data_IF_644562218177
#
_entry.id   IF_644562218177
#
_cell.length_a   1.000
_cell.length_b   1.000
_cell.length_c   1.000
_cell.angle_alpha   90.00
_cell.angle_beta   90.00
_cell.angle_gamma   90.00
#
_symmetry.space_group_name_H-M   'P 1'
#
loop_
_entity.id
_entity.type
_entity.pdbx_description
1 polymer ?
#
# COMPACT_ATOMS: atom_id res chain seq x y z
N UNK A 1 -49.01 -4.01 17.80
CA UNK A 1 -47.81 -4.02 16.74
C UNK A 1 -47.89 -4.26 15.69
N UNK A 2 -47.69 -3.83 14.22
CA UNK A 2 -47.84 -4.13 13.26
C UNK A 2 -47.42 -5.75 12.98
N UNK A 3 -48.63 -6.27 12.23
CA UNK A 3 -48.60 -8.06 12.52
C UNK A 3 -47.90 -8.07 11.04
N UNK A 4 -46.62 -9.23 10.57
CA UNK A 4 -46.71 -9.33 9.47
C UNK A 4 -46.69 -10.94 9.24
N UNK A 5 -47.57 -11.10 8.24
CA UNK A 5 -48.51 -12.38 7.71
C UNK A 5 -47.07 -13.06 7.05
N UNK A 6 -46.08 -14.16 7.69
CA UNK A 6 -45.61 -14.76 7.28
C UNK A 6 -45.90 -16.32 7.36
N UNK A 7 -46.52 -17.34 6.38
CA UNK A 7 -46.19 -18.76 7.11
C UNK A 7 -44.76 -19.36 7.50
N UNK A 8 -44.73 -20.11 8.27
CA UNK A 8 -43.82 -20.92 8.72
C UNK A 8 -42.98 -21.71 7.14
N UNK A 9 -43.46 -21.94 6.22
CA UNK A 9 -43.34 -22.35 5.18
C UNK A 9 -42.29 -21.60 4.12
N UNK A 10 -42.92 -20.46 4.11
CA UNK A 10 -42.38 -19.05 4.03
C UNK A 10 -40.32 -18.63 4.41
N UNK A 11 -40.83 -19.01 6.11
CA UNK A 11 -39.23 -18.96 6.90
C UNK A 11 -38.51 -19.82 6.49
N UNK A 12 -39.50 -21.07 6.29
CA UNK A 12 -38.36 -22.27 5.68
C UNK A 12 -37.70 -22.27 4.53
N UNK A 13 -38.76 -21.64 3.32
CA UNK A 13 -38.03 -21.38 2.29
C UNK A 13 -36.70 -20.32 2.34
N UNK A 14 -37.48 -19.40 2.87
CA UNK A 14 -36.22 -18.12 3.13
C UNK A 14 -34.78 -18.48 3.60
N UNK A 15 -34.81 -19.40 4.77
CA UNK A 15 -33.77 -19.34 4.79
C UNK A 15 -33.31 -21.19 5.39
N UNK A 16 -33.97 -21.93 4.38
CA UNK A 16 -33.13 -23.24 4.04
C UNK A 16 -33.16 -24.25 5.54
N UNK A 17 -34.01 -25.53 5.33
CA UNK A 17 -34.58 -26.24 6.20
C UNK A 17 -33.20 -26.39 7.30
N UNK A 18 -32.00 -26.76 7.10
CA UNK A 18 -31.13 -26.46 8.12
C UNK A 18 -31.05 -26.05 8.98
N UNK A 19 -31.51 -24.43 8.68
CA UNK A 19 -31.32 -22.95 9.92
C UNK A 19 -32.52 -22.95 10.43
N UNK A 20 -33.60 -23.27 9.86
CA UNK A 20 -35.08 -23.22 9.74
C UNK A 20 -34.95 -23.88 11.65
N UNK A 21 -35.02 -25.23 11.50
CA UNK A 21 -34.55 -26.26 12.49
C UNK A 21 -34.06 -26.09 14.36
N UNK A 22 -32.92 -24.73 13.57
CA UNK A 22 -32.02 -24.80 14.98
C UNK A 22 -32.51 -22.94 15.00
N UNK A 23 -33.12 -22.48 13.69
CA UNK A 23 -33.83 -21.04 14.64
C UNK A 23 -34.95 -21.34 15.54
N UNK A 24 -36.00 -22.20 15.02
CA UNK A 24 -36.96 -22.66 15.67
C UNK A 24 -36.84 -23.29 17.13
N UNK A 25 -35.66 -24.02 17.29
CA UNK A 25 -34.89 -24.26 18.41
C UNK A 25 -34.65 -22.87 19.22
N UNK A 26 -33.72 -22.01 18.70
CA UNK A 26 -33.98 -20.64 19.70
C UNK A 26 -34.68 -19.86 19.81
N UNK A 27 -35.63 -20.14 18.82
CA UNK A 27 -36.77 -19.27 19.36
C UNK A 27 -37.82 -19.90 20.61
N UNK A 28 -37.84 -21.47 20.43
CA UNK A 28 -38.72 -22.02 21.44
C UNK A 28 -38.14 -22.18 22.64
N UNK A 29 -36.78 -22.08 22.72
CA UNK A 29 -36.19 -21.77 23.92
C UNK A 29 -35.81 -20.37 24.55
N UNK A 30 -36.52 -19.25 23.82
CA UNK A 30 -36.88 -17.97 24.36
C UNK A 30 -35.55 -17.58 24.69
N UNK A 31 -34.39 -17.87 23.67
CA UNK A 31 -33.43 -17.23 23.33
C UNK A 31 -33.69 -15.80 22.59
N UNK A 32 -34.48 -15.36 22.10
CA UNK A 32 -35.05 -14.56 21.23
C UNK A 32 -35.37 -12.87 22.19
N UNK A 33 -34.67 -12.19 21.85
CA UNK A 33 -35.31 -10.79 23.12
C UNK A 33 -35.17 -9.18 22.24
N UNK A 34 -35.82 -8.73 23.09
CA UNK A 34 -35.48 -7.05 22.00
C UNK A 34 -35.51 -7.07 20.96
N UNK A 35 -36.86 -7.38 20.57
CA UNK A 35 -37.61 -7.38 19.12
C UNK A 35 -38.13 -5.63 19.73
N UNK A 36 -38.03 -4.98 18.14
CA UNK A 36 -38.52 -3.52 18.14
C UNK A 36 -38.65 -3.35 16.73
N UNK A 37 -40.29 -2.96 16.55
CA UNK A 37 -40.37 -1.95 15.41
C UNK A 37 -39.80 -0.79 14.80
N UNK A 38 -39.00 -0.42 14.12
CA UNK A 38 -39.28 0.97 13.23
C UNK A 38 -40.05 1.33 11.94
N UNK A 39 -41.21 1.94 12.17
CA UNK A 39 -41.90 2.53 11.28
C UNK A 39 -41.81 3.33 10.10
N UNK A 40 -40.62 3.77 10.84
CA UNK A 40 -40.09 4.87 9.67
C UNK A 40 -39.69 4.25 8.37
N UNK A 41 -38.59 3.24 8.53
CA UNK A 41 -38.04 2.31 7.55
C UNK A 41 -38.54 0.94 7.15
N UNK A 42 -39.72 0.88 8.09
CA UNK A 42 -40.67 -0.80 7.87
C UNK A 42 -39.25 -1.90 8.31
N UNK A 43 -38.82 -2.00 9.47
CA UNK A 43 -37.34 -2.60 9.54
C UNK A 43 -37.96 -2.99 11.30
N UNK A 44 -37.62 -4.48 11.25
CA UNK A 44 -37.47 -4.96 12.50
C UNK A 44 -36.20 -5.56 13.11
N UNK A 45 -35.82 -4.99 14.47
CA UNK A 45 -34.35 -5.39 14.76
C UNK A 45 -34.87 -6.29 15.88
N UNK A 46 -34.10 -7.56 16.19
CA UNK A 46 -34.23 -8.76 17.25
C UNK A 46 -32.92 -8.96 17.80
N UNK A 47 -32.92 -9.23 18.98
CA UNK A 47 -30.93 -9.88 19.27
C UNK A 47 -31.66 -11.11 20.01
N UNK A 48 -30.46 -11.94 19.48
CA UNK A 48 -30.64 -13.38 19.98
C UNK A 48 -29.26 -13.95 20.70
N UNK A 49 -29.54 -14.91 21.27
CA UNK A 49 -28.55 -15.57 22.73
C UNK A 49 -28.32 -16.66 22.35
N UNK A 50 -26.48 -16.87 21.61
CA UNK A 50 -25.92 -17.48 20.96
C UNK A 50 -24.83 -17.36 21.69
N UNK A 51 -23.24 -18.13 21.74
CA UNK A 51 -21.92 -17.76 22.31
C UNK A 51 -21.84 -16.50 22.51
N UNK A 52 -22.22 -15.31 21.55
CA UNK A 52 -22.31 -14.01 21.70
C UNK A 52 -23.47 -13.10 21.89
N UNK A 53 -24.33 -12.71 21.55
CA UNK A 53 -25.59 -11.95 21.57
C UNK A 53 -25.50 -11.81 19.78
N UNK A 54 -26.00 -11.69 19.15
CA UNK A 54 -26.27 -11.51 17.79
C UNK A 54 -27.48 -10.45 17.59
N UNK A 55 -26.95 -9.73 16.70
CA UNK A 55 -28.14 -8.12 15.97
C UNK A 55 -28.64 -8.90 14.87
N UNK A 56 -30.05 -9.52 14.56
CA UNK A 56 -30.60 -9.08 13.41
C UNK A 56 -31.37 -8.28 12.94
N UNK A 57 -31.60 -7.86 11.69
CA UNK A 57 -32.04 -6.69 11.17
C UNK A 57 -33.15 -7.27 9.98
N UNK A 58 -34.58 -6.87 9.79
CA UNK A 58 -34.89 -7.29 8.85
C UNK A 58 -36.00 -6.44 8.43
N UNK A 59 -36.00 -5.94 6.66
CA UNK A 59 -36.71 -4.46 6.11
C UNK A 59 -37.32 -5.35 5.16
N UNK A 60 -38.38 -5.24 5.07
CA UNK A 60 -39.63 -5.35 4.71
C UNK A 60 -40.00 -4.30 3.28
N UNK A 61 -40.00 -4.38 2.68
CA UNK A 61 -40.17 -3.93 1.35
C UNK A 61 -41.20 -3.93 0.57
N UNK A 62 -42.06 -3.09 -0.42
CA UNK A 62 -43.22 -3.15 -0.69
C UNK A 62 -43.59 -4.05 -1.40
N UNK A 63 -42.77 -5.00 -2.17
CA UNK A 63 -43.16 -5.99 -3.04
C UNK A 63 -43.30 -7.30 -2.53
N UNK A 64 -43.13 -7.25 -1.08
CA UNK A 64 -43.01 -9.15 -0.72
C UNK A 64 -41.78 -9.47 -0.17
N UNK A 65 -40.67 -8.86 -0.58
CA UNK A 65 -39.36 -8.96 -0.33
C UNK A 65 -38.68 -8.64 0.80
N UNK A 66 -37.78 -9.36 1.52
CA UNK A 66 -37.54 -9.36 2.78
C UNK A 66 -36.25 -9.24 2.83
N UNK A 67 -35.38 -8.40 2.92
CA UNK A 67 -33.86 -8.25 3.63
C UNK A 67 -33.58 -8.09 4.99
N UNK A 68 -32.89 -9.02 4.98
CA UNK A 68 -32.05 -9.43 6.49
C UNK A 68 -30.51 -9.22 6.24
N UNK A 69 -29.91 -9.23 7.94
CA UNK A 69 -29.00 -8.69 7.99
C UNK A 69 -28.81 -9.60 9.89
N UNK A 70 -27.74 -10.18 9.46
CA UNK A 70 -27.12 -10.68 10.73
C UNK A 70 -25.63 -10.66 10.98
N UNK A 71 -25.14 -10.13 12.14
CA UNK A 71 -23.12 -9.82 12.65
C UNK A 71 -22.80 -11.13 12.92
N UNK A 72 -23.29 -12.47 12.47
CA UNK A 72 -23.26 -13.55 13.10
C UNK A 72 -22.72 -14.13 11.79
N UNK A 73 -21.51 -14.92 11.62
CA UNK A 73 -19.93 -15.91 10.89
C UNK A 73 -21.21 -16.32 10.12
N UNK A 74 -22.00 -17.16 10.24
CA UNK A 74 -22.63 -17.69 9.39
C UNK A 74 -23.63 -17.31 8.11
N UNK A 75 -23.91 -15.70 8.81
CA UNK A 75 -24.53 -15.07 7.85
C UNK A 75 -23.72 -14.30 6.69
N UNK A 76 -22.85 -14.24 6.69
CA UNK A 76 -21.49 -13.87 6.21
C UNK A 76 -21.21 -14.97 5.02
N UNK A 77 -21.54 -15.95 5.36
CA UNK A 77 -21.26 -17.00 4.37
C UNK A 77 -22.21 -17.19 3.91
N UNK A 78 -23.53 -17.29 3.86
CA UNK A 78 -24.32 -18.10 3.83
C UNK A 78 -25.85 -17.02 3.04
N UNK A 79 -25.53 -16.06 3.29
CA UNK A 79 -27.00 -14.77 3.43
C UNK A 79 -28.09 -14.96 4.17
N UNK A 80 -27.94 -16.11 5.20
CA UNK A 80 -29.01 -16.67 5.97
C UNK A 80 -28.70 -17.13 7.16
N UNK A 81 -29.13 -17.68 8.13
CA UNK A 81 -28.60 -17.81 9.23
C UNK A 81 -30.02 -18.17 10.28
N UNK A 82 -29.63 -18.99 11.20
CA UNK A 82 -30.90 -19.80 12.11
C UNK A 82 -31.27 -18.29 13.16
N UNK A 83 -30.28 -17.30 13.30
CA UNK A 83 -30.81 -16.22 14.01
C UNK A 83 -31.66 -15.17 13.48
N UNK A 84 -31.73 -15.40 12.36
CA UNK A 84 -32.64 -14.65 11.06
C UNK A 84 -34.24 -15.30 11.27
N UNK A 85 -33.90 -16.88 11.21
CA UNK A 85 -34.95 -17.63 11.29
C UNK A 85 -35.84 -17.53 12.68
N UNK A 86 -34.79 -17.56 13.91
CA UNK A 86 -35.51 -17.41 14.89
C UNK A 86 -36.10 -15.76 15.15
N UNK A 87 -35.94 -15.26 14.60
CA UNK A 87 -35.93 -13.51 14.98
C UNK A 87 -37.41 -13.44 13.90
N UNK A 88 -37.22 -13.74 12.71
CA UNK A 88 -38.74 -14.10 12.24
C UNK A 88 -39.98 -15.16 12.50
N UNK A 89 -39.57 -16.21 13.10
CA UNK A 89 -40.28 -16.78 14.09
C UNK A 89 -41.16 -16.35 15.26
N UNK A 90 -40.12 -15.51 16.06
CA UNK A 90 -41.24 -14.57 17.03
C UNK A 90 -41.56 -13.45 16.48
N UNK A 91 -41.19 -12.76 15.41
CA UNK A 91 -41.96 -11.52 15.11
C UNK A 91 -43.92 -12.29 14.46
N UNK A 92 -43.50 -13.57 14.05
CA UNK A 92 -44.90 -13.90 13.45
C UNK A 92 -45.49 -15.09 14.38
N UNK A 93 -44.90 -15.21 15.51
CA UNK A 93 -45.69 -16.28 16.31
C UNK A 93 -45.99 -15.39 17.90
N UNK A 94 -44.93 -14.67 18.32
CA UNK A 94 -45.03 -13.65 19.32
C UNK A 94 -46.33 -13.04 18.88
N UNK A 95 -46.83 -12.38 17.74
CA UNK A 95 -47.92 -11.79 17.32
C UNK A 95 -49.29 -12.69 17.64
N UNK A 96 -49.31 -14.30 17.46
CA UNK A 96 -50.40 -14.88 17.82
C UNK A 96 -50.32 -15.30 19.07
N UNK A 97 -49.37 -15.79 19.91
CA UNK A 97 -49.53 -16.15 21.50
C UNK A 97 -49.23 -14.87 22.48
N UNK A 98 -50.39 -14.73 23.23
CA UNK A 98 -49.91 -13.63 24.17
C UNK A 98 -49.09 -14.19 25.13
N UNK A 99 -47.99 -14.34 25.28
CA UNK A 99 -46.78 -14.69 25.69
C UNK A 99 -46.24 -13.12 26.28
N UNK A 100 -46.60 -12.56 27.98
CA UNK A 100 -45.92 -12.10 28.48
C UNK A 100 -44.35 -12.16 28.42
N UNK A 101 -44.19 -11.18 28.18
CA UNK A 101 -42.54 -10.75 28.45
C UNK A 101 -41.83 -10.65 29.91
N UNK A 102 -40.99 -11.73 29.65
CA UNK A 102 -39.78 -11.32 31.40
C UNK A 102 -39.56 -12.76 31.92
N UNK A 103 -38.56 -13.54 32.18
CA UNK A 103 -37.88 -14.30 33.04
C UNK A 103 -36.62 -13.20 33.80
N UNK A 104 -36.93 -12.46 35.12
CA UNK A 104 -35.80 -12.57 36.06
C UNK A 104 -36.74 -12.44 37.17
N UNK A 105 -36.32 -13.41 38.12
CA UNK A 105 -36.54 -13.53 39.42
C UNK A 105 -38.06 -13.42 39.99
N UNK A 106 -38.74 -13.91 40.04
CA UNK A 106 -40.31 -14.00 41.12
C UNK A 106 -39.62 -13.54 42.69
N UNK A 107 -39.19 -12.31 43.46
CA UNK A 107 -39.89 -12.28 44.82
C UNK A 107 -39.04 -10.98 44.81
N UNK A 108 -39.22 -10.23 44.35
CA UNK A 108 -38.85 -8.21 45.51
C UNK A 108 -40.18 -7.26 45.22
N UNK A 109 -40.55 -6.92 46.47
CA UNK A 109 -41.17 -5.64 46.41
C UNK A 109 -41.29 -4.75 45.45
N UNK A 110 -42.01 -3.56 44.95
CA UNK A 110 -42.43 -2.88 44.39
C UNK A 110 -41.43 -1.41 45.12
N UNK A 111 -40.42 -1.06 44.34
CA UNK A 111 -39.84 0.19 43.94
C UNK A 111 -40.05 0.55 42.60
N UNK A 112 -40.34 2.01 42.31
CA UNK A 112 -40.54 1.78 40.78
C UNK A 112 -38.93 2.96 40.32
N UNK A 113 -38.00 1.77 40.14
CA UNK A 113 -37.04 2.34 39.67
C UNK A 113 -37.25 2.79 38.05
N UNK A 114 -37.23 3.53 37.74
CA UNK A 114 -37.27 3.69 36.05
C UNK A 114 -35.88 2.74 35.47
N UNK A 115 -36.87 1.65 35.08
CA UNK A 115 -35.90 0.33 33.96
C UNK A 115 -35.08 1.40 33.22
N UNK A 116 -33.77 0.84 33.51
CA UNK A 116 -32.85 1.69 32.18
C UNK A 116 -33.47 1.30 30.96
N UNK A 117 -32.84 2.28 30.35
CA UNK A 117 -33.75 2.51 28.84
C UNK A 117 -33.14 1.59 28.31
N UNK A 118 -33.30 0.42 26.64
CA UNK A 118 -32.30 -0.49 26.13
C UNK A 118 -31.62 0.66 25.43
N UNK A 119 -31.19 1.63 24.94
CA UNK A 119 -30.14 2.23 24.58
C UNK A 119 -29.05 2.36 25.86
N UNK A 120 -29.59 3.13 26.95
CA UNK A 120 -29.02 3.26 28.26
C UNK A 120 -28.08 1.57 28.49
N UNK A 121 -28.96 0.78 28.74
CA UNK A 121 -28.20 -0.97 28.79
C UNK A 121 -27.25 -0.73 27.43
N UNK A 122 -28.03 -0.69 26.41
CA UNK A 122 -26.45 -0.94 25.11
C UNK A 122 -25.37 -0.14 25.27
N UNK A 123 -25.75 1.08 25.85
CA UNK A 123 -24.49 1.98 25.93
C UNK A 123 -23.96 1.30 27.48
N UNK A 124 -24.59 0.91 28.54
CA UNK A 124 -23.86 0.24 29.50
C UNK A 124 -22.81 -1.23 29.17
N UNK A 125 -23.21 -1.20 28.07
CA UNK A 125 -22.65 -2.67 27.64
C UNK A 125 -21.75 -2.85 26.40
N UNK A 126 -21.64 -1.85 25.83
CA UNK A 126 -20.53 -1.23 24.83
C UNK A 126 -19.53 -0.72 25.64
N UNK A 127 -19.61 0.13 26.27
CA UNK A 127 -18.59 0.94 27.21
C UNK A 127 -18.09 0.15 28.72
N UNK A 128 -18.86 -1.28 28.82
CA UNK A 128 -18.73 -1.64 29.66
C UNK A 128 -17.19 -2.34 29.91
N UNK A 129 -16.28 -1.58 30.30
CA UNK A 129 -14.62 -1.37 30.39
C UNK A 129 -14.43 -3.07 30.79
N UNK A 130 -13.73 -3.60 29.49
CA UNK A 130 -13.85 -5.10 29.75
C UNK A 130 -12.26 -5.43 30.39
N UNK A 131 -11.83 -4.23 30.80
CA UNK A 131 -10.51 -4.14 31.75
C UNK A 131 -11.03 -4.80 32.83
N UNK A 132 -11.29 -6.27 33.53
CA UNK A 132 -10.65 -6.80 34.21
C UNK A 132 -9.72 -7.73 34.06
N UNK A 133 -8.99 -7.12 33.44
CA UNK A 133 -7.16 -7.69 33.20
C UNK A 133 -6.33 -7.20 33.88
N UNK A 134 -6.03 -7.65 35.62
CA UNK A 134 -5.40 -7.09 36.49
C UNK A 134 -3.84 -7.69 36.31
N UNK A 135 -3.46 -7.92 35.26
CA UNK A 135 -2.45 -7.76 34.15
C UNK A 135 -1.61 -6.73 34.19
N UNK A 136 0.01 -6.42 35.12
CA UNK A 136 0.36 -4.99 34.42
C UNK A 136 0.69 -5.16 32.93
N UNK A 137 0.76 -4.34 32.36
CA UNK A 137 0.72 -3.52 31.15
C UNK A 137 2.22 -3.78 30.59
N UNK A 138 2.00 -4.89 29.58
CA UNK A 138 3.56 -5.72 28.63
C UNK A 138 3.89 -5.07 27.89
N UNK A 139 5.42 -4.76 27.61
CA UNK A 139 5.46 -3.85 26.09
C UNK A 139 5.70 -5.63 25.58
N UNK A 140 5.08 -5.11 24.28
CA UNK A 140 5.60 -5.85 22.42
C UNK A 140 6.63 -5.45 21.95
N UNK A 141 7.80 -7.15 21.75
CA UNK A 141 8.70 -6.79 20.71
C UNK A 141 8.31 -6.54 19.39
N UNK A 142 8.78 -6.33 18.51
CA UNK A 142 8.55 -5.87 16.82
C UNK A 142 9.44 -5.87 15.73
N UNK A 143 9.20 -6.89 15.22
CA UNK A 143 10.53 -7.38 14.37
C UNK A 143 9.99 -6.66 12.60
N UNK A 144 10.51 -6.37 11.57
CA UNK A 144 9.81 -6.08 10.55
C UNK A 144 10.52 -6.72 9.16
N UNK A 145 10.18 -7.28 8.11
CA UNK A 145 10.66 -7.65 7.26
C UNK A 145 9.87 -6.98 5.85
N UNK A 146 11.01 -5.80 5.94
CA UNK A 146 10.57 -5.44 4.60
C UNK A 146 11.02 -6.20 2.69
N UNK A 147 10.18 -6.12 2.09
CA UNK A 147 10.37 -7.24 0.93
C UNK A 147 11.03 -6.33 -0.08
N UNK A 148 11.38 -6.54 -1.24
CA UNK A 148 10.72 -6.24 -2.76
C UNK A 148 10.52 -7.36 -3.49
N UNK A 149 9.11 -7.13 -3.88
CA UNK A 149 8.42 -8.20 -4.93
C UNK A 149 8.52 -7.35 -5.78
N UNK A 150 7.98 -8.40 -7.21
CA UNK A 150 7.15 -8.52 -8.32
C UNK A 150 5.69 -8.16 -8.35
N UNK A 151 5.37 -6.83 -8.39
CA UNK A 151 3.56 -6.55 -8.51
C UNK A 151 3.31 -7.70 -9.45
N UNK A 152 3.38 -7.72 -10.69
CA UNK A 152 2.54 -7.83 -11.71
C UNK A 152 3.71 -8.72 -13.59
N UNK A 153 2.78 -9.47 -14.14
CA UNK A 153 4.44 -10.03 -14.98
C UNK A 153 4.30 -9.16 -15.73
N UNK A 154 4.09 -7.51 -15.90
CA UNK A 154 4.67 -6.61 -16.37
C UNK A 154 5.59 -5.87 -15.79
N UNK A 155 6.30 -6.53 -14.85
CA UNK A 155 8.29 -5.84 -14.54
C UNK A 155 7.62 -4.67 -13.27
N UNK A 156 6.76 -4.38 -13.09
CA UNK A 156 6.45 -3.12 -11.82
C UNK A 156 6.64 -4.22 -10.42
N UNK A 157 7.67 -3.61 -10.01
CA UNK A 157 8.17 -3.49 -8.38
C UNK A 157 7.56 -3.05 -7.72
N UNK A 158 6.89 -3.74 -6.52
CA UNK A 158 6.60 -3.31 -5.21
C UNK A 158 6.87 -3.59 -4.04
N UNK A 159 7.45 -2.38 -2.81
CA UNK A 159 7.67 -3.17 -1.03
C UNK A 159 6.30 -3.46 -0.48
N UNK A 160 6.78 -4.34 -0.14
CA UNK A 160 5.76 -5.17 0.96
C UNK A 160 6.32 -5.34 2.46
N UNK A 161 5.64 -5.48 3.67
CA UNK A 161 6.19 -5.11 4.98
C UNK A 161 5.61 -6.26 5.60
N UNK A 162 6.30 -7.14 6.10
CA UNK A 162 5.78 -8.56 7.29
C UNK A 162 6.14 -7.81 8.24
N UNK A 163 5.26 -8.38 9.64
CA UNK A 163 5.36 -7.60 11.09
C UNK A 163 5.49 -9.16 11.73
N UNK A 164 7.16 -9.41 12.74
CA UNK A 164 6.78 -10.39 13.86
C UNK A 164 6.51 -9.32 15.05
N UNK A 165 5.98 -10.16 16.23
CA UNK A 165 5.67 -9.58 17.19
C UNK A 165 5.93 -10.34 18.35
N UNK A 166 5.69 -9.95 19.69
CA UNK A 166 5.16 -11.05 21.20
C UNK A 166 6.19 -10.16 22.25
N UNK A 167 5.45 -10.56 23.15
CA UNK A 167 6.06 -10.09 24.57
C UNK A 167 7.50 -10.92 25.42
N UNK A 168 7.75 -11.81 24.44
CA UNK A 168 9.07 -12.55 25.40
C UNK A 168 9.89 -12.99 23.70
N UNK A 169 9.22 -12.98 22.40
CA UNK A 169 10.06 -13.18 21.56
C UNK A 169 9.07 -12.89 20.24
N UNK A 170 9.60 -12.07 19.40
CA UNK A 170 8.72 -11.70 17.92
C UNK A 170 8.45 -13.09 17.17
N UNK A 171 6.80 -13.29 16.99
CA UNK A 171 6.27 -14.27 16.37
C UNK A 171 5.72 -13.83 14.83
N UNK A 172 5.87 -14.11 14.09
CA UNK A 172 5.37 -13.99 12.48
C UNK A 172 3.62 -13.78 12.66
N UNK A 173 3.24 -12.95 12.06
CA UNK A 173 1.78 -12.55 11.83
C UNK A 173 1.55 -13.07 11.09
N UNK A 174 0.86 -14.41 10.68
CA UNK A 174 0.49 -15.21 9.91
C UNK A 174 -0.81 -14.36 8.94
N UNK A 175 -1.46 -13.40 9.76
CA UNK A 175 -2.52 -12.90 8.41
C UNK A 175 -2.62 -11.25 9.08
N UNK A 176 -1.92 -10.22 8.34
CA UNK A 176 -1.48 -8.91 8.95
C UNK A 176 -2.98 -8.53 8.83
N UNK A 177 -3.91 -8.49 7.93
CA UNK A 177 -4.96 -7.75 7.97
C UNK A 177 -5.62 -7.75 8.71
N UNK A 178 -5.90 -9.39 9.24
CA UNK A 178 -6.94 -9.53 10.15
C UNK A 178 -6.00 -9.00 11.46
N UNK A 179 -4.88 -9.00 11.65
CA UNK A 179 -4.17 -8.14 12.85
C UNK A 179 -4.40 -6.26 13.08
N UNK A 180 -4.02 -6.30 12.22
CA UNK A 180 -4.28 -4.48 11.97
C UNK A 180 -6.05 -4.17 11.93
N UNK A 181 -7.00 -5.21 11.16
CA UNK A 181 -8.59 -4.68 11.74
C UNK A 181 -8.65 -5.38 13.09
N UNK A 182 -8.26 -6.25 13.71
CA UNK A 182 -8.65 -6.63 15.01
C UNK A 182 -8.14 -5.06 15.90
N UNK A 183 -6.87 -4.68 16.07
CA UNK A 183 -6.20 -3.76 15.97
C UNK A 183 -7.06 -2.70 16.18
N UNK A 184 -7.66 -1.92 15.07
CA UNK A 184 -8.09 -0.55 14.91
C UNK A 184 -10.20 -1.19 16.04
N UNK A 185 -10.37 -2.10 15.85
CA UNK A 185 -11.36 -2.71 16.22
C UNK A 185 -11.34 -2.76 17.98
N UNK A 186 -9.96 -2.30 18.85
CA UNK A 186 -10.13 -3.02 20.14
C UNK A 186 -10.40 -4.56 20.39
N UNK A 187 -10.18 -5.33 19.37
CA UNK A 187 -10.03 -6.87 20.08
C UNK A 187 -8.99 -7.60 19.63
N UNK A 188 -8.80 -8.60 20.99
CA UNK A 188 -7.99 -9.23 20.74
C UNK A 188 -7.56 -10.43 19.62
N UNK A 189 -5.87 -10.41 19.40
CA UNK A 189 -5.87 -11.53 18.21
C UNK A 189 -5.05 -12.39 18.33
N UNK A 190 -5.24 -13.74 17.93
CA UNK A 190 -4.16 -14.71 18.73
C UNK A 190 -3.32 -14.52 17.21
N UNK A 191 -1.96 -14.72 17.82
CA UNK A 191 -0.99 -14.78 16.57
C UNK A 191 -0.72 -16.03 16.53
N UNK A 192 -0.21 -16.86 17.45
CA UNK A 192 -0.21 -18.29 17.13
C UNK A 192 -0.61 -18.91 18.33
N UNK A 193 -0.35 -20.27 18.65
CA UNK A 193 -1.16 -21.16 19.77
C UNK A 193 -0.08 -20.56 21.37
N UNK A 194 1.07 -19.84 21.25
CA UNK A 194 1.47 -19.24 22.76
C UNK A 194 1.65 -17.92 23.14
N UNK A 195 1.43 -17.17 21.66
CA UNK A 195 1.17 -15.37 22.15
C UNK A 195 -0.65 -15.15 21.28
N UNK A 196 -1.14 -14.83 22.17
CA UNK A 196 -2.28 -13.78 21.71
C UNK A 196 -2.28 -12.04 22.24
N UNK A 197 -2.49 -11.11 21.26
CA UNK A 197 -2.46 -10.03 21.59
C UNK A 197 -3.74 -9.46 22.11
N UNK A 198 -3.64 -8.61 23.34
CA UNK A 198 -4.63 -7.91 24.24
C UNK A 198 -4.28 -6.48 24.38
N UNK A 199 -5.10 -5.90 23.48
CA UNK A 199 -5.19 -4.19 23.34
C UNK A 199 -5.11 -3.49 25.10
N UNK A 200 -5.84 -4.33 26.06
CA UNK A 200 -6.46 -3.93 27.48
C UNK A 200 -4.84 -4.10 28.25
N UNK A 201 -3.93 -5.20 27.86
CA UNK A 201 -2.98 -5.69 28.37
C UNK A 201 -1.49 -5.45 27.77
N UNK A 202 -1.75 -5.19 26.23
CA UNK A 202 -0.19 -5.21 25.56
C UNK A 202 -0.20 -3.92 24.88
N UNK A 203 1.10 -3.30 25.10
CA UNK A 203 1.45 -1.99 24.17
C UNK A 203 2.72 -1.99 23.50
N UNK A 204 2.92 -0.76 22.73
CA UNK A 204 4.20 -1.11 21.95
C UNK A 204 4.59 0.58 22.29
N UNK A 205 6.14 0.36 22.17
CA UNK A 205 6.61 1.32 22.35
C UNK A 205 6.64 2.53 21.46
N UNK A 206 7.03 3.83 21.70
CA UNK A 206 6.75 5.28 21.10
C UNK A 206 6.86 4.95 19.65
N UNK A 207 8.18 4.57 19.68
CA UNK A 207 8.60 3.92 17.88
C UNK A 207 7.76 3.13 17.27
N UNK A 208 7.57 1.94 17.68
CA UNK A 208 6.74 0.35 17.23
C UNK A 208 5.23 1.27 16.87
N UNK A 209 4.30 2.26 18.01
CA UNK A 209 3.15 2.43 17.85
C UNK A 209 3.05 3.43 16.39
N UNK A 210 3.68 4.25 16.12
CA UNK A 210 3.89 5.31 14.90
C UNK A 210 4.48 4.19 13.97
N UNK A 211 5.24 3.14 13.86
CA UNK A 211 5.14 2.70 12.81
C UNK A 211 3.70 1.46 12.85
N UNK A 212 3.21 0.90 13.40
CA UNK A 212 1.99 0.64 13.77
C UNK A 212 0.81 1.25 12.93
N UNK A 213 0.70 2.86 13.51
CA UNK A 213 -0.40 3.43 12.65
C UNK A 213 0.12 3.57 11.48
N UNK A 214 1.52 3.53 10.79
CA UNK A 214 1.53 3.82 9.63
C UNK A 214 0.69 2.43 8.58
N UNK A 215 0.93 1.29 9.65
CA UNK A 215 0.93 -0.06 8.79
C UNK A 215 -0.94 -0.03 9.08
N UNK A 216 -1.75 0.68 9.79
CA UNK A 216 -3.28 0.51 9.88
C UNK A 216 -3.15 1.95 8.31
N UNK A 217 -2.33 2.57 8.53
CA UNK A 217 -2.99 3.59 6.54
C UNK A 217 -2.73 2.94 5.70
N UNK A 218 -1.45 2.17 5.81
CA UNK A 218 -1.32 0.90 4.75
C UNK A 218 -2.10 0.13 4.45
N UNK A 219 -3.35 -0.62 5.04
CA UNK A 219 -4.37 -1.11 5.47
C UNK A 219 -5.72 -0.46 4.72
N UNK A 220 -5.76 0.57 5.83
CA UNK A 220 -6.85 1.33 4.78
C UNK A 220 -6.53 1.99 3.82
N UNK A 221 -5.96 2.29 2.96
CA UNK A 221 -5.68 2.52 1.56
C UNK A 221 -5.82 0.90 0.77
N UNK A 222 -5.28 0.01 1.23
CA UNK A 222 -5.77 -1.38 0.48
C UNK A 222 -6.63 -1.29 0.37
N UNK A 223 -7.83 -1.34 2.26
CA UNK A 223 -9.31 -1.90 1.62
C UNK A 223 -9.84 -0.71 0.73
N UNK A 224 -9.72 0.72 0.70
CA UNK A 224 -10.35 1.68 -0.04
C UNK A 224 -9.96 1.59 -2.06
N UNK A 225 -8.93 1.24 -2.14
CA UNK A 225 -8.60 1.36 -2.95
C UNK A 225 -8.05 -0.17 -3.93
N UNK A 226 -8.77 -1.28 -3.25
CA UNK A 226 -8.34 -2.80 -3.03
C UNK A 226 -8.25 -3.19 -4.71
N UNK A 227 -8.44 -2.57 -5.33
CA UNK A 227 -8.03 -3.33 -6.80
C UNK A 227 -7.93 -2.34 -8.09
N UNK A 228 -7.62 -0.87 -8.01
CA UNK A 228 -6.69 -0.18 -8.75
C UNK A 228 -5.35 0.04 -8.69
N UNK A 229 -4.75 -0.22 -7.61
CA UNK A 229 -3.31 -0.43 -7.68
C UNK A 229 -2.65 -1.67 -7.36
N UNK A 230 -2.63 -2.49 -8.57
CA UNK A 230 -1.67 -3.33 -8.95
C UNK A 230 -1.84 -4.88 -8.20
N UNK A 231 -2.21 -4.86 -7.31
CA UNK A 231 -2.01 -6.40 -6.82
C UNK A 231 -2.81 -6.96 -5.40
N UNK A 232 -3.65 -8.04 -6.04
CA UNK A 232 -4.23 -8.85 -5.24
C UNK A 232 -2.49 -10.14 -4.75
N UNK A 233 -2.15 -9.83 -3.22
CA UNK A 233 -1.66 -10.88 -2.84
C UNK A 233 -2.40 -11.70 -2.47
N UNK A 234 -1.57 -12.88 -2.73
CA UNK A 234 -2.41 -14.03 -2.53
C UNK A 234 -1.34 -14.20 -1.37
N UNK A 235 -0.61 -13.60 -0.75
CA UNK A 235 0.15 -13.72 0.80
C UNK A 235 -0.63 -12.99 2.01
N UNK A 236 -1.28 -13.27 3.43
CA UNK A 236 -2.15 -13.11 4.10
C UNK A 236 -0.63 -12.17 4.90
N UNK A 237 0.23 -12.69 4.78
CA UNK A 237 1.34 -12.06 5.72
C UNK A 237 1.89 -11.33 5.89
N UNK A 238 2.17 -10.17 4.21
CA UNK A 238 2.47 -9.16 3.72
C UNK A 238 1.51 -7.72 3.78
N UNK A 239 2.03 -7.36 3.47
CA UNK A 239 1.31 -5.76 3.69
C UNK A 239 1.73 -4.60 2.36
N UNK A 240 0.89 -4.58 1.02
CA UNK A 240 1.77 -3.25 0.43
C UNK A 240 1.98 -1.80 1.32
N UNK A 241 3.92 -1.45 0.73
CA UNK A 241 3.57 -0.12 1.40
C UNK A 241 3.13 0.93 -0.03
N UNK A 242 2.06 1.76 0.00
CA UNK A 242 1.34 2.96 -1.08
C UNK A 242 2.94 3.72 -0.80
N UNK A 243 3.00 3.90 -2.58
CA UNK A 243 4.10 5.18 -2.54
C UNK A 243 4.04 6.76 -2.00
N UNK A 244 2.68 6.84 -1.43
CA UNK A 244 2.91 7.90 -0.68
C UNK A 244 3.40 7.65 0.69
N UNK A 245 3.11 6.43 1.31
CA UNK A 245 4.07 6.36 2.22
C UNK A 245 5.46 6.19 2.37
N UNK A 246 6.16 5.70 1.46
CA UNK A 246 7.69 5.55 1.69
C UNK A 246 8.56 6.41 2.04
N UNK A 247 8.54 6.96 1.95
CA UNK A 247 9.36 8.01 2.70
C UNK A 247 9.60 8.24 4.38
N UNK A 248 8.51 8.40 4.41
CA UNK A 248 8.09 8.68 5.86
C UNK A 248 8.51 6.72 6.72
N UNK A 249 8.22 6.21 5.78
CA UNK A 249 8.30 4.42 6.39
C UNK A 249 9.89 4.45 6.50
N UNK A 250 10.81 4.45 5.39
CA UNK A 250 12.00 4.44 5.55
C UNK A 250 12.75 4.90 6.47
N UNK A 251 12.39 6.40 6.39
CA UNK A 251 12.77 7.09 7.79
C UNK A 251 12.97 6.74 9.13
N UNK A 252 11.72 6.14 9.05
CA UNK A 252 11.18 5.40 10.82
C UNK A 252 11.97 3.96 10.91
N UNK A 253 11.74 3.18 9.41
CA UNK A 253 12.24 2.20 9.51
C UNK A 253 13.79 1.69 9.90
N UNK A 254 14.41 2.70 9.69
CA UNK A 254 16.11 2.54 10.02
C UNK A 254 16.30 2.72 12.06
N UNK A 255 15.11 3.23 12.42
CA UNK A 255 15.37 3.21 13.95
C UNK A 255 14.70 1.55 14.64
N UNK A 256 14.21 0.45 13.83
CA UNK A 256 13.44 -0.46 14.65
C UNK A 256 14.52 -1.61 13.78
N UNK A 257 14.09 -3.22 14.68
CA UNK A 257 14.33 -4.18 14.23
C UNK A 257 14.14 -4.21 13.04
N UNK A 258 14.90 -4.65 11.97
CA UNK A 258 14.18 -5.26 10.50
C UNK A 258 15.26 -5.66 9.72
N UNK A 259 14.82 -6.47 8.70
CA UNK A 259 15.60 -7.07 7.65
C UNK A 259 15.16 -6.56 6.21
N UNK A 260 16.27 -6.21 5.10
CA UNK A 260 15.53 -6.09 3.68
C UNK A 260 15.88 -6.62 2.91
N UNK A 261 14.88 -7.61 2.75
CA UNK A 261 14.53 -8.64 1.01
C UNK A 261 14.74 -8.55 -0.22
N UNK A 262 15.44 -8.54 -0.49
CA UNK A 262 15.50 -8.21 -2.51
C UNK A 262 14.64 -9.52 -2.82
N UNK A 263 13.96 -9.30 -3.90
CA UNK A 263 13.73 -10.62 -5.05
C UNK A 263 14.61 -11.65 -4.79
N UNK A 264 15.70 -11.52 -5.49
CA UNK A 264 16.81 -12.53 -5.70
C UNK A 264 17.08 -13.10 -4.44
N UNK A 265 16.18 -13.23 -3.27
CA UNK A 265 16.22 -13.77 -1.93
C UNK A 265 17.32 -13.48 -1.28
N UNK A 266 18.35 -12.14 -1.75
CA UNK A 266 19.59 -11.94 -0.49
C UNK A 266 18.78 -11.00 0.13
N UNK A 267 19.16 -11.06 1.42
CA UNK A 267 18.53 -10.57 2.46
C UNK A 267 19.60 -9.40 3.31
N UNK A 268 19.38 -8.30 3.52
CA UNK A 268 20.55 -6.88 3.92
C UNK A 268 19.63 -6.43 5.83
N UNK A 269 20.85 -6.48 6.37
CA UNK A 269 20.31 -6.04 7.94
C UNK A 269 20.13 -4.24 8.03
N UNK A 270 20.65 -3.93 7.17
CA UNK A 270 20.29 -1.94 7.24
C UNK A 270 20.39 -2.01 5.72
N UNK A 271 19.76 -0.88 5.20
CA UNK A 271 19.61 -0.44 4.20
C UNK A 271 20.12 1.54 4.02
N UNK A 272 20.04 2.25 3.04
CA UNK A 272 21.28 2.95 2.79
C UNK A 272 19.93 4.02 1.64
N UNK A 273 19.54 5.14 2.48
CA UNK A 273 18.95 6.54 1.44
C UNK A 273 19.74 7.34 0.74
N UNK A 274 19.70 7.40 -0.11
CA UNK A 274 20.36 9.02 -0.73
C UNK A 274 19.57 9.37 -1.56
N UNK A 275 19.86 10.04 -2.60
CA UNK A 275 19.51 10.91 -4.14
C UNK A 275 20.14 10.43 -4.64
N UNK A 276 19.98 9.94 -6.45
CA UNK A 276 20.90 9.60 -7.11
C UNK A 276 21.33 10.60 -8.10
N UNK A 277 22.89 10.39 -8.19
CA UNK A 277 23.57 11.20 -9.02
C UNK A 277 24.46 10.46 -9.80
N UNK A 278 25.15 9.67 -9.58
CA UNK A 278 26.42 9.24 -10.69
C UNK A 278 26.49 7.64 -10.26
N UNK A 279 24.93 7.07 -10.18
CA UNK A 279 25.48 6.07 -10.16
C UNK A 279 25.66 4.47 -11.79
N UNK A 280 24.73 5.33 -12.35
CA UNK A 280 24.80 4.94 -13.78
C UNK A 280 25.91 5.62 -14.11
N UNK A 281 27.21 4.33 -14.69
CA UNK A 281 28.39 5.21 -15.54
C UNK A 281 28.04 5.25 -16.90
N UNK A 282 28.76 6.11 -17.83
CA UNK A 282 28.13 5.71 -19.38
C UNK A 282 29.70 6.13 -20.09
N UNK A 283 30.39 5.68 -20.67
CA UNK A 283 31.88 5.67 -21.18
C UNK A 283 31.42 5.75 -22.60
N UNK A 284 32.17 6.40 -23.13
CA UNK A 284 32.28 6.81 -24.67
C UNK A 284 33.58 6.89 -25.42
N UNK A 285 33.64 6.25 -26.04
CA UNK A 285 34.78 6.03 -26.88
C UNK A 285 34.83 6.40 -28.46
N UNK A 286 36.23 6.79 -28.93
CA UNK A 286 36.17 6.91 -30.57
C UNK A 286 37.45 5.59 -30.82
N UNK A 287 37.29 4.43 -31.76
CA UNK A 287 37.87 3.79 -32.34
C UNK A 287 38.42 4.13 -33.35
N UNK A 288 40.08 3.36 -34.01
CA UNK A 288 40.46 3.93 -35.44
C UNK A 288 39.85 3.51 -36.20
N UNK A 289 38.94 3.11 -36.39
CA UNK A 289 37.96 2.82 -37.51
C UNK A 289 37.07 3.92 -37.64
N UNK A 290 37.09 4.87 -37.05
CA UNK A 290 36.15 6.01 -37.02
C UNK A 290 34.65 5.51 -36.63
N UNK A 291 34.62 5.16 -35.46
CA UNK A 291 33.60 4.39 -34.91
C UNK A 291 33.69 4.43 -33.26
N UNK A 292 32.37 5.17 -33.38
CA UNK A 292 32.17 5.69 -31.67
C UNK A 292 31.33 4.54 -30.96
N UNK A 293 31.70 4.07 -29.68
CA UNK A 293 31.69 3.05 -29.00
C UNK A 293 31.17 3.65 -27.91
N UNK A 294 29.84 3.23 -26.88
CA UNK A 294 29.12 3.41 -25.64
C UNK A 294 28.58 2.41 -25.19
N UNK A 295 29.39 2.18 -24.12
CA UNK A 295 29.54 1.60 -22.62
C UNK A 295 28.92 1.91 -21.84
N UNK A 296 27.91 0.69 -20.30
CA UNK A 296 27.13 1.59 -19.47
C UNK A 296 27.27 0.31 -18.51
N UNK A 297 26.63 1.11 -17.06
CA UNK A 297 26.47 0.07 -15.87
C UNK A 297 25.34 -0.72 -16.76
N UNK A 298 25.75 -2.20 -15.97
CA UNK A 298 24.45 -3.00 -16.39
C UNK A 298 23.91 -2.98 -15.56
N UNK A 299 22.82 -2.52 -15.58
CA UNK A 299 20.95 -2.52 -14.94
C UNK A 299 20.36 -3.72 -14.86
N UNK A 300 20.80 -4.47 -14.72
CA UNK A 300 20.62 -6.09 -14.52
C UNK A 300 20.25 -6.53 -13.11
N UNK A 301 20.76 -5.61 -12.39
CA UNK A 301 20.91 -6.06 -11.18
C UNK A 301 20.35 -4.46 -10.24
N UNK A 302 19.50 -3.44 -10.85
CA UNK A 302 18.72 -2.51 -10.64
C UNK A 302 17.32 -2.69 -10.65
N UNK A 303 16.89 -2.17 -9.42
CA UNK A 303 15.30 -2.38 -9.60
C UNK A 303 14.41 -0.92 -9.72
N UNK A 304 14.31 -0.75 -10.55
CA UNK A 304 13.16 0.37 -10.94
C UNK A 304 11.80 0.62 -9.91
N UNK A 305 11.66 1.01 -9.41
CA UNK A 305 10.47 1.78 -8.69
C UNK A 305 9.68 2.48 -9.33
N UNK A 306 8.97 2.84 -10.28
CA UNK A 306 8.44 3.68 -10.65
C UNK A 306 7.70 4.54 -9.88
N UNK A 307 7.02 4.05 -9.22
CA UNK A 307 5.87 4.75 -8.47
C UNK A 307 6.03 5.38 -7.53
N UNK A 308 7.52 4.83 -6.81
CA UNK A 308 7.79 5.20 -5.65
C UNK A 308 8.92 5.64 -5.64
N UNK A 309 9.62 6.27 -6.96
CA UNK A 309 10.53 7.40 -7.31
C UNK A 309 11.63 7.16 -6.53
N UNK A 310 11.80 5.42 -6.59
CA UNK A 310 13.46 4.85 -6.13
C UNK A 310 13.68 4.06 -7.04
N UNK A 311 15.20 3.95 -7.57
CA UNK A 311 15.87 3.07 -8.08
C UNK A 311 16.78 2.36 -6.79
N UNK A 312 16.43 0.65 -7.06
CA UNK A 312 17.43 0.08 -5.73
C UNK A 312 18.49 -0.68 -6.50
N UNK A 313 19.93 -0.65 -5.74
CA UNK A 313 21.18 -1.21 -6.35
C UNK A 313 21.36 -2.09 -4.71
N UNK A 314 21.55 -3.22 -4.62
CA UNK A 314 22.22 -4.04 -3.22
C UNK A 314 21.03 -3.77 -2.10
N UNK A 315 21.57 -3.06 -1.07
CA UNK A 315 20.39 -2.45 -0.10
C UNK A 315 20.61 -1.08 -0.05
N UNK A 316 20.86 -0.49 -1.16
CA UNK A 316 20.90 1.36 -1.50
C UNK A 316 19.37 1.44 -1.99
N UNK A 317 18.92 2.31 -1.52
CA UNK A 317 17.80 3.21 -2.13
C UNK A 317 17.99 4.41 -2.37
N UNK A 318 18.30 4.27 -3.80
CA UNK A 318 18.64 5.66 -4.60
C UNK A 318 16.98 6.50 -4.95
N UNK A 319 17.01 7.88 -3.78
CA UNK A 319 15.56 8.69 -4.25
C UNK A 319 16.02 9.11 -5.64
N UNK A 320 14.87 9.78 -7.03
CA UNK A 320 14.58 9.94 -8.25
C UNK A 320 13.93 11.42 -8.12
N UNK A 321 14.56 12.38 -8.87
CA UNK A 321 13.38 13.58 -9.15
C UNK A 321 12.76 13.13 -10.80
N UNK A 322 11.96 14.22 -10.59
CA UNK A 322 10.96 13.72 -11.83
C UNK A 322 11.17 13.81 -12.81
N UNK A 323 12.67 14.25 -13.59
CA UNK A 323 13.28 14.39 -14.63
C UNK A 323 14.02 13.21 -14.67
N UNK A 324 14.55 12.71 -14.05
CA UNK A 324 15.12 11.16 -13.35
C UNK A 324 14.33 10.55 -14.28
N UNK A 325 13.56 10.25 -13.20
CA UNK A 325 12.37 9.08 -13.74
C UNK A 325 11.88 9.18 -15.03
N UNK A 326 11.43 10.21 -16.13
CA UNK A 326 11.16 10.20 -17.09
C UNK A 326 12.21 9.57 -17.90
N UNK A 327 13.51 9.94 -17.78
CA UNK A 327 14.78 9.33 -18.28
C UNK A 327 15.29 7.50 -18.33
N UNK A 328 14.92 7.07 -16.88
CA UNK A 328 15.23 6.11 -16.53
C UNK A 328 13.88 4.78 -17.05
N UNK A 329 12.59 5.55 -17.14
CA UNK A 329 11.60 5.16 -17.92
C UNK A 329 11.82 4.57 -19.00
N UNK A 330 12.36 5.30 -19.24
CA UNK A 330 13.11 5.25 -21.11
C UNK A 330 14.19 4.22 -21.35
N UNK A 331 15.57 4.66 -20.60
CA UNK A 331 16.47 3.49 -20.15
C UNK A 331 15.75 1.89 -19.67
N UNK A 332 15.22 1.87 -18.65
CA UNK A 332 14.60 0.52 -18.63
C UNK A 332 13.39 -0.22 -19.43
N UNK A 333 12.73 0.69 -20.25
CA UNK A 333 12.17 0.12 -21.25
C UNK A 333 13.38 -0.48 -22.48
N UNK A 334 14.36 -0.11 -22.78
CA UNK A 334 15.02 -0.48 -23.86
C UNK A 334 16.02 -1.50 -23.53
N UNK A 335 16.24 -1.89 -22.07
CA UNK A 335 17.39 -2.77 -21.65
C UNK A 335 16.73 -4.12 -21.86
N UNK A 336 15.16 -4.08 -22.00
CA UNK A 336 15.32 -5.97 -22.09
C UNK A 336 16.19 -6.49 -23.41
N UNK A 337 16.35 -5.81 -24.40
CA UNK A 337 16.81 -6.46 -26.18
C UNK A 337 18.14 -6.00 -25.90
N UNK A 338 19.22 -5.50 -24.99
CA UNK A 338 20.58 -5.71 -25.24
C UNK A 338 21.42 -6.86 -24.42
N UNK A 339 21.90 -7.41 -25.08
CA UNK A 339 22.91 -8.51 -25.21
C UNK A 339 24.34 -8.40 -24.89
N UNK A 340 24.61 -6.95 -25.97
CA UNK A 340 25.91 -6.60 -26.25
C UNK A 340 26.64 -5.10 -24.91
N UNK A 341 27.61 -6.18 -24.56
CA UNK A 341 28.29 -4.65 -23.47
C UNK A 341 28.70 -3.40 -24.35
N UNK A 342 29.02 -3.18 -25.79
CA UNK A 342 29.48 -2.21 -26.31
C UNK A 342 28.21 -2.02 -27.07
N UNK A 343 28.14 -1.27 -27.30
CA UNK A 343 27.29 -0.56 -28.90
C UNK A 343 27.74 0.57 -29.46
N UNK A 344 27.57 0.70 -30.63
CA UNK A 344 28.19 1.21 -31.61
C UNK A 344 27.19 2.23 -32.29
N UNK A 345 27.91 3.63 -32.55
CA UNK A 345 27.09 4.66 -33.07
C UNK A 345 27.79 5.08 -33.94
N UNK A 346 27.11 5.21 -35.11
CA UNK A 346 27.49 5.39 -36.46
C UNK A 346 28.45 7.32 -36.47
N UNK A 347 29.37 7.99 -37.14
CA UNK A 347 29.68 8.91 -37.46
C UNK A 347 28.90 10.29 -38.24
N UNK A 348 27.81 9.29 -38.53
CA UNK A 348 26.47 10.59 -39.15
C UNK A 348 25.62 10.75 -38.16
N UNK A 349 25.89 9.55 -36.83
CA UNK A 349 24.27 10.13 -36.07
C UNK A 349 24.74 10.76 -34.80
N UNK A 350 26.15 10.67 -34.75
CA UNK A 350 27.00 11.29 -33.71
C UNK A 350 26.37 12.83 -33.22
N UNK A 351 26.39 13.45 -33.63
CA UNK A 351 25.73 15.08 -33.66
C UNK A 351 24.23 14.96 -32.93
N UNK A 352 23.52 13.83 -33.53
CA UNK A 352 21.94 13.44 -33.06
C UNK A 352 22.40 13.25 -31.59
N UNK A 353 23.27 11.74 -31.03
CA UNK A 353 23.61 11.40 -30.08
C UNK A 353 24.16 12.06 -29.05
N UNK A 354 25.13 13.60 -29.03
CA UNK A 354 25.23 14.11 -28.03
C UNK A 354 24.57 15.31 -27.88
N UNK A 355 23.91 15.80 -28.70
CA UNK A 355 22.21 16.87 -29.12
C UNK A 355 21.10 16.16 -28.22
N UNK A 356 21.21 15.29 -28.09
CA UNK A 356 19.68 14.42 -27.85
C UNK A 356 19.63 13.59 -26.51
N UNK A 357 20.90 12.65 -26.45
CA UNK A 357 21.10 11.36 -25.49
C UNK A 357 21.87 12.19 -24.39
N UNK A 358 23.39 12.92 -24.65
CA UNK A 358 24.20 13.13 -23.69
C UNK A 358 23.40 13.90 -22.63
N UNK A 359 22.75 14.56 -22.92
CA UNK A 359 22.47 15.43 -21.38
C UNK A 359 21.66 14.91 -20.29
N UNK A 360 21.01 14.21 -21.15
CA UNK A 360 19.73 13.01 -20.38
C UNK A 360 20.56 12.25 -19.51
N UNK A 361 21.76 11.77 -19.72
CA UNK A 361 22.60 10.69 -19.56
C UNK A 361 23.50 11.87 -18.20
N UNK A 362 23.76 12.59 -18.93
CA UNK A 362 24.91 13.23 -17.54
C UNK A 362 23.61 14.12 -16.07
N UNK A 363 22.21 13.21 -16.55
CA UNK A 363 20.94 13.99 -15.73
C UNK A 363 20.58 12.30 -14.67
N UNK A 364 21.18 11.29 -14.76
CA UNK A 364 20.71 10.25 -14.22
C UNK A 364 22.34 9.58 -14.20
N UNK A 365 22.86 10.07 -14.32
CA UNK A 365 24.70 8.95 -14.19
C UNK A 365 25.84 9.90 -14.71
N UNK A 366 27.36 9.45 -14.43
CA UNK A 366 28.49 9.79 -15.29
C UNK A 366 28.75 9.89 -16.47
N UNK A 367 29.10 10.59 -17.24
CA UNK A 367 29.17 10.36 -18.53
C UNK A 367 30.72 10.63 -18.77
N UNK A 368 31.83 9.49 -18.85
CA UNK A 368 32.94 9.75 -19.13
C UNK A 368 33.33 9.31 -20.92
N UNK A 369 34.65 9.82 -20.91
CA UNK A 369 35.05 10.23 -22.42
C UNK A 369 36.41 9.81 -22.44
N UNK A 370 36.90 9.16 -23.50
CA UNK A 370 38.05 8.96 -23.35
C UNK A 370 38.99 10.05 -24.37
N UNK A 371 40.51 10.41 -24.01
CA UNK A 371 40.76 11.55 -24.46
C UNK A 371 40.75 12.01 -25.99
N UNK A 372 40.83 10.49 -26.70
CA UNK A 372 40.56 10.94 -27.97
C UNK A 372 39.36 11.16 -28.52
N UNK A 373 38.25 10.75 -27.89
CA UNK A 373 36.64 11.22 -27.90
C UNK A 373 36.52 12.52 -27.46
N UNK A 374 37.48 13.18 -26.66
CA UNK A 374 37.69 14.66 -26.08
C UNK A 374 37.80 15.37 -26.86
N UNK A 375 39.10 14.50 -27.91
CA UNK A 375 39.77 15.65 -28.73
C UNK A 375 38.70 15.58 -30.29
N UNK A 376 37.81 14.95 -30.38
CA UNK A 376 36.92 14.78 -31.33
C UNK A 376 35.66 15.90 -31.32
N UNK A 377 35.20 16.29 -29.77
CA UNK A 377 34.43 16.78 -29.17
C UNK A 377 34.59 18.16 -28.83
N UNK A 378 35.27 19.38 -29.14
CA UNK A 378 35.00 20.61 -28.59
C UNK A 378 33.73 20.83 -27.65
N UNK A 379 34.01 20.86 -26.46
CA UNK A 379 33.29 21.13 -25.16
C UNK A 379 33.53 22.12 -24.58
N UNK A 380 34.74 22.90 -25.14
CA UNK A 380 34.67 24.45 -24.57
C UNK A 380 33.72 25.35 -24.85
N UNK A 381 33.79 26.26 -23.47
CA UNK A 381 32.50 27.61 -23.65
C UNK A 381 32.54 28.21 -25.12
N UNK A 382 31.68 28.52 -25.97
CA UNK A 382 31.42 29.46 -26.22
C UNK A 382 31.89 31.02 -26.31
N UNK A 383 32.85 31.28 -26.60
CA UNK A 383 33.35 32.62 -26.69
C UNK A 383 32.95 33.81 -27.93
N UNK A 384 32.50 34.51 -28.24
CA UNK A 384 32.21 35.54 -29.30
C UNK A 384 33.00 36.93 -29.31
N UNK A 385 33.90 36.48 -29.93
CA UNK A 385 34.24 38.17 -30.24
C UNK A 385 34.40 38.65 -31.86
N UNK A 386 33.88 39.87 -31.03
CA UNK A 386 33.54 41.01 -32.22
C UNK A 386 34.89 41.77 -32.67
N UNK A 387 35.11 42.06 -34.07
CA UNK A 387 36.07 43.05 -34.31
C UNK A 387 35.17 43.69 -35.39
N UNK A 388 35.47 45.42 -34.77
CA UNK A 388 35.06 46.04 -35.50
C UNK A 388 35.91 47.51 -36.28
N UNK A 389 36.23 47.25 -37.66
CA UNK A 389 37.00 48.20 -38.19
C UNK A 389 35.69 49.41 -39.07
N UNK A 390 37.02 50.06 -39.26
CA UNK A 390 36.02 51.41 -40.39
C UNK A 390 37.43 51.40 -41.51
N UNK A 391 36.47 51.21 -42.66
CA UNK A 391 37.29 51.04 -44.29
C UNK A 391 36.06 51.62 -44.90
N UNK A 392 36.56 52.73 -45.75
CA UNK A 392 36.09 53.62 -46.85
C UNK A 392 34.84 54.23 -46.24
N UNK A 393 34.75 54.60 -44.85
CA UNK A 393 33.37 55.34 -44.24
C UNK A 393 32.68 54.43 -43.79
N UNK A 394 32.70 53.15 -43.99
CA UNK A 394 31.36 51.50 -43.71
C UNK A 394 32.39 50.98 -42.68
N UNK A 395 31.54 50.76 -41.90
CA UNK A 395 31.92 50.00 -40.34
C UNK A 395 31.90 48.55 -40.93
N UNK A 396 32.49 47.78 -40.88
CA UNK A 396 32.54 45.97 -41.26
C UNK A 396 32.98 45.86 -40.03
N UNK A 397 32.18 44.54 -39.36
CA UNK A 397 32.28 44.16 -38.40
C UNK A 397 32.34 42.44 -38.96
N UNK A 398 33.41 41.92 -38.12
CA UNK A 398 33.91 40.58 -38.09
C UNK A 398 33.34 39.41 -36.54
N UNK A 399 32.44 38.46 -37.13
CA UNK A 399 32.66 37.88 -35.64
C UNK A 399 33.49 36.73 -36.03
N UNK A 400 34.11 36.22 -34.92
CA UNK A 400 34.79 34.78 -34.77
C UNK A 400 34.03 34.23 -33.24
N UNK A 401 33.83 32.70 -33.62
CA UNK A 401 33.53 32.47 -32.71
C UNK A 401 34.71 31.56 -32.47
N UNK A 402 34.88 31.42 -30.82
CA UNK A 402 35.64 30.49 -29.89
C UNK A 402 35.09 29.33 -29.31
N UNK A 403 35.94 28.09 -29.66
CA UNK A 403 35.71 27.20 -28.86
C UNK A 403 37.06 26.42 -28.17
N UNK A 404 37.61 26.97 -26.70
CA UNK A 404 39.13 26.64 -26.63
C UNK A 404 39.95 26.97 -27.53
N UNK A 405 40.60 26.39 -28.31
CA UNK A 405 42.27 26.51 -29.06
C UNK A 405 41.16 26.85 -31.04
N UNK A 406 39.98 26.39 -31.01
CA UNK A 406 39.31 26.75 -32.53
C UNK A 406 38.40 27.63 -32.61
N UNK A 407 38.77 28.39 -33.73
CA UNK A 407 38.33 29.65 -34.00
C UNK A 407 37.46 29.15 -35.25
N UNK A 408 36.44 29.95 -35.44
CA UNK A 408 35.23 29.69 -36.39
C UNK A 408 34.75 31.34 -37.17
N UNK A 409 35.11 31.58 -37.84
CA UNK A 409 34.17 32.78 -38.94
C UNK A 409 33.00 31.92 -39.84
N UNK A 410 31.65 33.13 -40.11
CA UNK A 410 30.62 32.96 -40.84
C UNK A 410 30.64 33.01 -41.96
N UNK A 411 32.08 32.69 -42.63
CA UNK A 411 32.17 33.03 -44.21
C UNK A 411 33.83 32.38 -44.26
N UNK A 412 34.56 31.38 -43.49
CA UNK A 412 35.67 30.63 -43.93
C UNK A 412 35.21 29.26 -43.36
N UNK A 413 36.20 28.23 -44.18
CA UNK A 413 36.17 26.66 -43.36
C UNK A 413 37.32 26.80 -42.13
N UNK A 414 36.52 25.48 -41.89
CA UNK A 414 37.42 25.33 -40.13
C UNK A 414 38.87 25.59 -40.76
N UNK A 415 39.99 26.29 -39.81
CA UNK A 415 41.19 26.96 -39.31
C UNK A 415 41.70 26.09 -38.14
N UNK A 416 42.32 24.86 -38.13
CA UNK A 416 42.86 24.88 -36.94
C UNK A 416 43.84 25.33 -36.59
N UNK A 417 44.29 26.59 -35.76
CA UNK A 417 45.21 27.33 -35.32
C UNK A 417 46.22 26.29 -35.41
N UNK A 418 47.62 26.25 -36.39
CA UNK A 418 48.79 25.75 -36.35
C UNK A 418 49.33 26.65 -35.59
N UNK A 419 49.85 25.80 -34.15
CA UNK A 419 50.79 26.15 -33.04
C UNK A 419 52.22 27.00 -33.72
N UNK A 420 52.30 28.29 -34.18
CA UNK A 420 53.56 28.48 -34.25
C UNK A 420 54.78 28.58 -32.83
N UNK A 421 55.74 28.11 -33.15
CA UNK A 421 56.67 27.33 -32.50
C UNK A 421 56.79 27.89 -31.08
#
# INVERSE_FOLDING_TARGET
MQHIQMTEESIRQLTGDRFYKRGYSYYKNGKVYGLSYNPENHSWRGLVKGTKIYTVRIYFTNEMMIDTTCNCPAFATHDTCKHVAAVLLAITQDAQSNRKRFAVDRNAQQVSVQDTDLFAKQLLYTFRDKSQHTESPQVVETEYMLTLTKASKNTQYALTIEVKMGDKRPYVIRDIRGFLKALNSGESFKINQSFTFYPSVHYFTSKDQHMIEMLLTCYEQERLFGNSYVLKLEQPRSIYIPPSLIDQLLDQLVEMNYIFKQESQKEYPSISVSEMTDQIHFQLDYQQQKSYTLEMTDLSDYYFLDSYRYVIHNNHFYKINYQQKQILEKLFRIMPFQNKKKQYISPSEMDVFVKNVMPQFEQVGSLEMSERMAKQINTDPLQIKVFIDEIDGSLKAEVEYHYGDTMFTPHSPIMEQVKKS
#
